data_IF_967886678072
#
_entry.id   IF_967886678072
#
_cell.length_a   1.000
_cell.length_b   1.000
_cell.length_c   1.000
_cell.angle_alpha   90.00
_cell.angle_beta   90.00
_cell.angle_gamma   90.00
#
_symmetry.space_group_name_H-M   'P 1'
#
loop_
_entity.id
_entity.type
_entity.pdbx_description
1 polymer ?
#
# COMPACT_ATOMS: atom_id res chain seq x y z
N UNK A 1 -22.51 8.85 -3.59
CA UNK A 1 -21.57 7.59 -3.92
C UNK A 1 -20.56 8.22 -5.12
N UNK A 2 -19.27 9.00 -4.74
CA UNK A 2 -18.46 9.49 -4.22
C UNK A 2 -17.58 11.02 -4.68
N UNK A 3 -17.64 11.66 -3.65
CA UNK A 3 -16.76 12.85 -4.22
C UNK A 3 -15.20 12.91 -3.30
N UNK A 4 -14.34 12.69 -4.52
CA UNK A 4 -13.02 13.00 -4.05
C UNK A 4 -11.87 12.37 -4.43
N UNK A 5 -11.59 12.60 -5.96
CA UNK A 5 -9.93 12.82 -5.85
C UNK A 5 -9.79 13.78 -7.18
N UNK A 6 -9.72 14.99 -6.99
CA UNK A 6 -9.70 15.75 -8.60
C UNK A 6 -7.34 15.73 -9.38
N UNK A 7 -7.58 14.63 -9.79
CA UNK A 7 -6.25 14.94 -10.87
C UNK A 7 -5.41 15.57 -11.00
N UNK A 8 -4.72 15.48 -9.79
CA UNK A 8 -3.59 15.79 -9.51
C UNK A 8 -2.92 15.03 -8.37
N UNK A 9 -2.92 14.10 -8.39
CA UNK A 9 -2.02 12.78 -7.90
C UNK A 9 -0.96 13.10 -8.29
N UNK A 10 0.03 13.72 -6.59
CA UNK A 10 1.25 13.49 -6.29
C UNK A 10 1.62 12.23 -6.52
N UNK A 11 3.17 12.25 -6.58
CA UNK A 11 3.72 10.87 -6.85
C UNK A 11 3.26 9.92 -5.70
N UNK A 12 3.53 10.43 -4.50
CA UNK A 12 2.87 10.15 -2.98
C UNK A 12 1.30 9.79 -2.99
N UNK A 13 0.37 9.82 -3.76
CA UNK A 13 -0.74 9.78 -3.98
C UNK A 13 -0.92 8.35 -4.97
N UNK A 14 -0.32 8.52 -6.02
CA UNK A 14 -0.35 7.29 -6.92
C UNK A 14 0.44 6.21 -6.30
N UNK A 15 1.16 6.11 -4.97
CA UNK A 15 2.01 5.82 -4.63
C UNK A 15 1.62 4.83 -3.77
N UNK A 16 0.79 5.30 -2.43
CA UNK A 16 -0.70 5.34 -1.67
C UNK A 16 -1.40 4.19 -2.32
N UNK A 17 -2.13 4.53 -3.29
CA UNK A 17 -3.13 3.95 -4.54
C UNK A 17 -2.10 2.31 -4.35
N UNK A 18 -1.63 2.24 -5.19
CA UNK A 18 -0.75 1.40 -5.82
C UNK A 18 -0.49 0.52 -4.85
N UNK A 19 -0.01 0.63 -3.53
CA UNK A 19 0.56 0.22 -2.08
C UNK A 19 -1.02 -0.44 -1.99
N UNK A 20 -2.21 -0.18 -1.77
CA UNK A 20 -3.69 -0.17 -1.32
C UNK A 20 -4.01 -1.06 -1.83
N UNK A 21 -3.63 -0.91 -3.23
CA UNK A 21 -3.98 -2.04 -4.04
C UNK A 21 -3.70 -3.51 -4.27
N UNK A 22 -2.30 -3.48 -4.29
CA UNK A 22 -1.43 -4.46 -4.13
C UNK A 22 -1.47 -5.08 -2.35
N UNK A 23 -2.16 -4.13 -1.28
CA UNK A 23 -2.67 -5.21 -0.27
C UNK A 23 -3.83 -5.28 -0.45
N UNK A 24 -4.96 -5.11 -0.64
CA UNK A 24 -5.90 -5.34 -0.99
C UNK A 24 -5.87 -6.84 -1.82
N UNK A 25 -5.34 -7.11 -3.04
CA UNK A 25 -5.39 -8.20 -3.64
C UNK A 25 -4.13 -9.27 -2.97
N UNK A 26 -3.48 -9.03 -2.07
CA UNK A 26 -2.68 -9.85 -1.08
C UNK A 26 -3.81 -10.17 0.00
N UNK A 27 -4.48 -9.40 0.64
CA UNK A 27 -5.11 -9.76 1.87
C UNK A 27 -3.98 -9.10 2.74
N UNK A 28 -3.99 -7.42 2.69
CA UNK A 28 -3.52 -6.84 3.66
C UNK A 28 -1.85 -7.74 3.49
N UNK A 29 -1.00 -8.30 3.35
CA UNK A 29 0.18 -9.09 3.38
C UNK A 29 1.30 -8.31 2.81
N UNK A 30 1.86 -8.24 3.77
CA UNK A 30 3.10 -6.39 3.58
C UNK A 30 4.05 -7.58 3.43
N UNK A 31 4.31 -9.22 3.85
CA UNK A 31 5.67 -9.73 3.50
C UNK A 31 5.36 -11.46 3.55
N UNK A 32 6.21 -12.09 2.96
CA UNK A 32 5.49 -13.41 2.82
C UNK A 32 5.24 -13.89 1.01
N UNK A 33 5.36 -15.00 0.67
CA UNK A 33 5.03 -15.57 -0.69
C UNK A 33 3.48 -15.02 -1.05
N UNK A 34 3.36 -14.45 -2.01
CA UNK A 34 2.43 -13.45 -2.32
C UNK A 34 2.17 -12.58 -1.62
N UNK A 35 2.91 -11.80 -1.01
CA UNK A 35 2.38 -10.65 -0.46
C UNK A 35 2.80 -9.61 -1.52
N UNK A 36 2.12 -7.87 -0.48
CA UNK A 36 1.66 -6.74 -1.22
C UNK A 36 3.48 -6.63 -1.95
N UNK A 37 5.10 -6.84 -1.33
CA UNK A 37 6.30 -6.78 -1.52
C UNK A 37 6.59 -7.43 -2.45
N UNK A 38 5.85 -8.60 -2.69
CA UNK A 38 6.39 -9.28 -3.54
C UNK A 38 5.74 -9.10 -4.92
N UNK A 39 4.24 -8.69 -4.78
CA UNK A 39 3.61 -7.79 -5.95
C UNK A 39 4.32 -6.89 -6.37
N UNK A 40 4.84 -6.08 -5.67
CA UNK A 40 5.30 -4.82 -6.02
C UNK A 40 6.86 -5.00 -6.39
N UNK A 41 6.99 -5.93 -6.26
CA UNK A 41 8.70 -6.40 -6.47
C UNK A 41 9.45 -5.45 -5.75
N UNK A 42 9.59 -4.95 -4.43
CA UNK A 42 10.20 -4.17 -3.63
C UNK A 42 10.47 -5.18 -2.46
N UNK A 43 11.81 -4.68 -1.41
CA UNK A 43 11.76 -5.75 0.10
C UNK A 43 10.68 -5.12 0.77
N UNK A 44 9.95 -6.14 1.39
CA UNK A 44 9.09 -6.02 2.54
C UNK A 44 9.54 -4.54 3.30
N UNK A 45 10.64 -4.63 3.99
CA UNK A 45 10.96 -3.72 4.65
C UNK A 45 10.80 -2.53 4.26
N UNK A 46 11.23 -1.89 2.63
CA UNK A 46 11.11 -0.79 1.94
C UNK A 46 9.36 -0.49 2.36
N UNK A 47 8.61 -1.92 1.83
CA UNK A 47 7.18 -1.50 1.97
C UNK A 47 6.66 -1.21 2.92
N UNK A 48 7.05 -1.63 3.98
CA UNK A 48 7.13 -1.19 5.35
C UNK A 48 7.51 0.30 6.06
N UNK A 49 8.50 0.53 5.62
CA UNK A 49 8.76 2.11 5.78
C UNK A 49 7.87 2.74 4.86
N UNK A 50 7.81 3.01 3.45
CA UNK A 50 6.65 3.38 2.78
C UNK A 50 5.38 3.73 3.17
N UNK A 51 4.89 2.53 3.87
CA UNK A 51 3.74 2.58 4.30
C UNK A 51 3.07 3.58 5.40
N UNK A 52 4.42 3.21 6.73
CA UNK A 52 4.68 4.22 7.62
C UNK A 52 4.57 5.79 7.02
N UNK A 53 5.62 6.43 5.96
CA UNK A 53 5.39 6.96 5.70
C UNK A 53 3.83 8.05 4.81
N UNK A 54 3.27 7.26 4.21
CA UNK A 54 1.83 7.73 3.95
C UNK A 54 1.06 7.34 4.62
N UNK A 55 1.43 7.07 5.76
CA UNK A 55 0.51 7.04 6.80
C UNK A 55 -0.67 5.67 6.51
N UNK A 56 0.08 4.30 5.71
CA UNK A 56 -0.77 3.12 5.61
C UNK A 56 -0.47 2.15 6.82
N UNK A 57 -1.71 1.87 7.58
CA UNK A 57 -1.44 1.05 8.50
C UNK A 57 -2.43 -0.21 8.49
N UNK A 58 -1.71 -1.12 9.06
CA UNK A 58 -2.39 -2.49 8.37
C UNK A 58 -3.17 -2.47 10.20
N UNK A 59 -4.33 -2.46 10.10
CA UNK A 59 -5.22 -2.61 11.33
C UNK A 59 -4.91 -3.98 11.58
N UNK A 60 -3.94 -4.52 12.30
CA UNK A 60 -3.92 -6.22 13.02
C UNK A 60 -5.10 -5.87 14.07
N UNK A 61 -6.18 -6.51 14.09
CA UNK A 61 -6.78 -6.95 15.34
C UNK A 61 -5.77 -7.46 16.26
N UNK A 62 -5.35 -7.11 17.42
CA UNK A 62 -4.63 -7.73 18.07
C UNK A 62 -5.81 -8.56 19.06
#
# INVERSE_FOLDING_TARGET
MQPGAERSGTLEEVEKRRIIEALNSTGWRVSGKNGAAEVLGINPKTLGSRMQRLGIQRNKPR
#
